data_IF_218235213250
#
_entry.id   IF_218235213250
#
_cell.length_a   1.000
_cell.length_b   1.000
_cell.length_c   1.000
_cell.angle_alpha   90.00
_cell.angle_beta   90.00
_cell.angle_gamma   90.00
#
_symmetry.space_group_name_H-M   'P 1'
#
loop_
_entity.id
_entity.type
_entity.pdbx_description
1 polymer ?
#
# COMPACT_ATOMS: atom_id res chain seq x y z
N UNK A 1 -39.67 45.76 -60.62
CA UNK A 1 -39.94 44.67 -60.19
C UNK A 1 -38.61 44.26 -58.96
N UNK A 2 -39.35 44.75 -57.29
CA UNK A 2 -38.60 44.60 -56.47
C UNK A 2 -37.91 43.13 -56.31
N UNK A 3 -36.34 43.28 -55.63
CA UNK A 3 -36.35 41.68 -54.87
C UNK A 3 -35.12 42.79 -53.69
N UNK A 4 -35.63 42.59 -52.87
CA UNK A 4 -34.84 43.01 -51.16
C UNK A 4 -33.33 42.38 -51.47
N UNK A 5 -32.31 42.96 -51.05
CA UNK A 5 -31.30 42.22 -50.11
C UNK A 5 -31.50 43.01 -48.30
N UNK A 6 -31.31 42.14 -47.62
CA UNK A 6 -30.93 42.19 -46.32
C UNK A 6 -29.88 42.56 -46.00
N UNK A 7 -29.19 43.48 -45.27
CA UNK A 7 -27.76 43.41 -44.64
C UNK A 7 -27.64 42.66 -43.41
N UNK A 8 -26.71 41.78 -43.47
CA UNK A 8 -26.53 41.05 -41.68
C UNK A 8 -25.09 41.63 -41.25
N UNK A 9 -26.02 42.71 -39.71
CA UNK A 9 -25.23 43.12 -39.05
C UNK A 9 -24.53 42.39 -38.16
N UNK A 10 -23.27 42.32 -38.24
CA UNK A 10 -21.95 41.53 -37.74
C UNK A 10 -21.81 42.34 -36.44
N UNK A 11 -22.71 41.66 -35.63
CA UNK A 11 -22.05 42.44 -33.99
C UNK A 11 -21.21 41.59 -33.42
N UNK A 12 -19.82 42.12 -33.51
CA UNK A 12 -18.58 41.49 -33.11
C UNK A 12 -18.46 42.14 -31.31
N UNK A 13 -19.16 41.17 -30.35
CA UNK A 13 -18.84 40.77 -29.26
C UNK A 13 -17.62 40.57 -28.59
N UNK A 14 -16.78 41.68 -28.21
CA UNK A 14 -15.60 41.33 -27.45
C UNK A 14 -16.12 41.07 -26.25
N UNK A 15 -16.18 39.28 -25.49
CA UNK A 15 -16.21 38.98 -24.13
C UNK A 15 -14.71 39.08 -23.73
N UNK A 16 -13.90 39.95 -23.49
CA UNK A 16 -12.85 40.32 -22.40
C UNK A 16 -13.82 39.60 -20.81
N UNK A 17 -13.61 38.32 -21.07
CA UNK A 17 -14.27 37.38 -19.48
C UNK A 17 -12.83 36.74 -19.11
N UNK A 18 -12.20 37.99 -17.81
CA UNK A 18 -11.38 37.14 -17.37
C UNK A 18 -11.24 35.41 -17.05
N UNK A 19 -10.03 34.76 -17.42
CA UNK A 19 -9.88 33.60 -16.78
C UNK A 19 -9.75 34.01 -14.88
N UNK A 20 -10.48 33.47 -14.67
CA UNK A 20 -10.58 32.96 -13.28
C UNK A 20 -9.57 31.54 -13.12
N UNK A 21 -8.16 31.87 -12.71
CA UNK A 21 -8.47 30.61 -12.41
C UNK A 21 -8.50 29.98 -11.08
N UNK A 22 -9.52 29.02 -11.25
CA UNK A 22 -9.83 28.54 -9.84
C UNK A 22 -8.31 28.06 -9.61
N UNK A 23 -8.32 28.69 -8.10
CA UNK A 23 -7.07 28.14 -7.62
C UNK A 23 -7.74 26.72 -6.86
N UNK A 24 -7.66 25.56 -7.55
CA UNK A 24 -8.23 24.34 -7.00
C UNK A 24 -7.36 23.83 -5.39
N UNK A 25 -7.52 23.76 -4.62
CA UNK A 25 -6.75 22.98 -3.76
C UNK A 25 -6.63 21.69 -4.43
N UNK A 26 -5.11 21.54 -4.67
CA UNK A 26 -4.75 20.01 -4.94
C UNK A 26 -5.91 18.98 -4.43
N UNK A 27 -6.68 18.26 -4.52
CA UNK A 27 -7.49 17.22 -4.49
C UNK A 27 -6.49 16.53 -3.13
N UNK A 28 -6.84 15.93 -2.20
CA UNK A 28 -6.43 15.34 -1.10
C UNK A 28 -6.63 13.74 -1.38
N UNK A 29 -5.12 13.23 -1.58
CA UNK A 29 -4.89 12.17 -2.18
C UNK A 29 -5.67 11.41 -1.22
N UNK A 30 -6.28 10.18 -1.17
CA UNK A 30 -6.46 9.34 0.43
C UNK A 30 -6.22 8.09 0.01
N UNK A 31 -5.85 7.15 1.01
CA UNK A 31 -5.26 6.23 1.48
C UNK A 31 -6.38 5.06 0.65
N UNK A 32 -5.62 4.71 0.00
CA UNK A 32 -6.81 3.25 -0.51
C UNK A 32 -7.64 1.93 0.33
N UNK A 33 -7.50 2.68 1.67
CA UNK A 33 -8.23 1.48 2.89
C UNK A 33 -9.27 0.72 2.53
N UNK A 34 -9.54 -0.70 2.63
CA UNK A 34 -10.46 -1.51 2.48
C UNK A 34 -10.54 -2.16 3.78
N UNK A 35 -12.24 -1.85 4.11
CA UNK A 35 -13.03 -2.70 4.73
C UNK A 35 -12.77 -4.05 4.74
N UNK A 36 -12.38 -4.90 5.83
CA UNK A 36 -12.49 -6.37 6.14
C UNK A 36 -14.15 -6.35 6.43
N UNK A 37 -14.55 -7.26 5.43
CA UNK A 37 -15.97 -7.72 5.50
C UNK A 37 -15.65 -9.09 6.28
N UNK A 38 -16.36 -9.61 7.09
CA UNK A 38 -16.59 -10.82 7.69
C UNK A 38 -16.48 -12.26 6.80
N UNK A 39 -15.53 -12.59 6.35
CA UNK A 39 -15.62 -13.64 5.52
C UNK A 39 -14.14 -13.43 4.35
N UNK A 40 -13.53 -12.07 4.45
CA UNK A 40 -12.37 -11.61 3.52
C UNK A 40 -10.87 -11.58 3.91
N UNK A 41 -11.21 -13.16 4.63
CA UNK A 41 -9.63 -12.91 5.47
C UNK A 41 -8.42 -13.31 4.60
N UNK A 42 -8.90 -13.20 2.86
CA UNK A 42 -7.52 -13.10 1.88
C UNK A 42 -6.90 -11.72 2.01
N UNK A 43 -5.43 -12.53 2.27
CA UNK A 43 -4.25 -11.45 2.39
C UNK A 43 -4.27 -11.32 0.71
N UNK A 44 -4.15 -10.09 0.56
CA UNK A 44 -4.11 -10.10 -1.36
C UNK A 44 -2.32 -10.88 -1.70
N UNK A 45 -2.97 -12.01 -2.98
CA UNK A 45 -1.79 -13.04 -2.79
C UNK A 45 -0.14 -12.45 -3.39
N UNK A 46 -0.66 -11.16 -3.72
CA UNK A 46 0.80 -10.10 -3.92
C UNK A 46 1.16 -9.40 -3.04
N UNK A 47 0.46 -9.18 -2.23
CA UNK A 47 0.95 -8.18 -1.39
C UNK A 47 2.45 -8.76 -0.40
N UNK A 48 3.35 -8.16 -0.25
CA UNK A 48 4.12 -8.87 0.98
C UNK A 48 4.27 -8.03 2.07
N UNK A 49 2.96 -7.22 2.66
CA UNK A 49 2.57 -6.80 3.77
C UNK A 49 1.68 -6.16 3.70
N UNK A 50 1.31 -6.40 4.73
CA UNK A 50 -0.80 -5.77 4.84
C UNK A 50 -0.51 -5.00 6.45
N UNK A 51 -1.05 -4.09 6.45
CA UNK A 51 -1.37 -2.96 7.58
C UNK A 51 -2.49 -2.95 7.69
N UNK A 52 -2.76 -3.70 9.07
CA UNK A 52 -4.11 -3.77 9.26
C UNK A 52 -4.76 -2.38 10.41
N UNK A 53 -5.51 -1.46 10.09
CA UNK A 53 -5.73 -0.18 11.09
C UNK A 53 -7.18 -0.87 11.92
N UNK A 54 -6.98 -1.10 13.34
CA UNK A 54 -8.25 -1.38 14.13
C UNK A 54 -8.49 0.23 14.34
N UNK A 55 -9.63 0.94 14.49
CA UNK A 55 -10.30 1.88 15.42
C UNK A 55 -10.96 1.90 16.01
N UNK A 56 -10.95 2.90 17.00
CA UNK A 56 -11.62 2.27 18.08
C UNK A 56 -13.47 2.64 17.99
N UNK A 57 -13.76 3.42 16.52
CA UNK A 57 -15.08 3.91 16.60
C UNK A 57 -15.04 4.43 15.12
N UNK A 58 -15.98 4.23 14.59
CA UNK A 58 -16.73 4.18 13.46
C UNK A 58 -16.26 5.82 13.37
N UNK A 59 -16.33 6.92 14.64
CA UNK A 59 -16.26 8.22 14.54
C UNK A 59 -14.53 8.42 13.82
N UNK A 60 -13.92 7.79 14.64
CA UNK A 60 -12.37 8.04 14.53
C UNK A 60 -11.69 7.63 12.78
N UNK A 61 -12.43 6.12 12.61
CA UNK A 61 -12.36 5.71 11.03
C UNK A 61 -12.52 7.43 10.15
N UNK A 62 -13.63 8.27 10.30
CA UNK A 62 -13.75 9.28 9.29
C UNK A 62 -12.95 10.64 9.42
N UNK A 63 -12.07 10.90 10.99
CA UNK A 63 -11.37 12.26 11.36
C UNK A 63 -10.44 11.49 11.41
N UNK A 64 -9.34 10.46 11.34
CA UNK A 64 -8.22 10.01 11.65
C UNK A 64 -6.98 10.50 10.60
N UNK A 65 -5.77 11.06 11.14
CA UNK A 65 -4.81 11.78 10.23
C UNK A 65 -4.19 10.08 8.99
N UNK A 66 -4.62 9.07 9.19
CA UNK A 66 -4.16 7.98 8.57
C UNK A 66 -5.04 8.12 7.31
N UNK A 67 -6.08 8.32 7.17
CA UNK A 67 -6.86 8.52 5.76
C UNK A 67 -6.21 9.10 4.79
N UNK A 68 -5.08 10.19 5.05
CA UNK A 68 -4.67 11.02 4.21
C UNK A 68 -3.57 11.65 4.50
N UNK A 69 -2.33 10.52 4.63
CA UNK A 69 -1.13 10.02 4.68
C UNK A 69 -0.57 10.13 3.42
N UNK A 70 0.13 10.80 3.05
CA UNK A 70 1.56 10.97 1.45
C UNK A 70 2.44 9.91 1.87
N UNK A 71 2.58 9.47 3.14
CA UNK A 71 3.43 8.40 3.02
C UNK A 71 2.72 7.15 2.78
N UNK A 72 2.05 6.97 3.40
CA UNK A 72 0.61 5.49 3.36
C UNK A 72 0.54 5.17 1.76
N UNK A 73 -0.41 6.95 1.42
CA UNK A 73 -0.58 6.71 -0.39
C UNK A 73 0.67 5.46 -0.87
N UNK A 74 1.55 6.08 -0.44
CA UNK A 74 3.12 5.97 -1.18
C UNK A 74 3.39 4.43 -1.09
N UNK A 75 2.96 3.89 0.27
CA UNK A 75 3.17 2.70 0.38
C UNK A 75 2.08 1.33 0.29
N UNK A 76 0.83 2.23 -0.38
CA UNK A 76 -0.14 0.98 -0.57
C UNK A 76 0.69 0.90 -1.64
N UNK A 77 1.40 1.23 -3.00
CA UNK A 77 1.93 0.34 -3.95
C UNK A 77 1.98 -0.72 -3.58
N UNK A 78 2.67 -1.29 -2.81
CA UNK A 78 3.14 -2.63 -2.15
C UNK A 78 2.39 -3.18 -0.57
N UNK A 79 1.73 -2.48 0.02
CA UNK A 79 1.34 -2.72 1.57
C UNK A 79 -0.71 -2.97 1.06
N UNK A 80 -1.11 -3.65 1.37
CA UNK A 80 -2.33 -3.66 1.90
C UNK A 80 -2.71 -3.27 2.69
N UNK A 81 -3.71 -1.99 2.47
CA UNK A 81 -4.15 -0.86 3.95
C UNK A 81 -5.59 -1.81 4.14
N UNK A 82 -5.67 -2.71 5.03
CA UNK A 82 -6.95 -3.03 5.57
C UNK A 82 -7.64 -2.56 7.38
N UNK A 83 -8.71 -2.05 6.77
CA UNK A 83 -9.52 -1.86 8.28
C UNK A 83 -10.14 -2.67 8.53
N UNK A 84 -9.92 -3.16 10.02
CA UNK A 84 -10.52 -3.72 10.21
C UNK A 84 -12.14 -3.01 11.66
N UNK A 85 -13.37 -4.17 11.60
CA UNK A 85 -14.16 -3.13 12.68
C UNK A 85 -13.83 -3.75 14.14
N UNK A 86 -13.87 -2.85 14.97
CA UNK A 86 -13.69 -3.19 16.40
C UNK A 86 -14.70 -4.27 17.11
N UNK A 87 -15.44 -4.50 16.27
CA UNK A 87 -16.99 -5.42 16.73
C UNK A 87 -16.65 -6.75 15.73
N UNK A 88 -15.25 -7.00 15.24
CA UNK A 88 -15.06 -8.36 14.62
C UNK A 88 -13.87 -9.28 15.34
N UNK A 89 -14.75 -9.66 16.13
CA UNK A 89 -13.91 -10.79 17.18
C UNK A 89 -12.81 -11.37 16.85
N UNK A 90 -12.91 -12.13 15.88
CA UNK A 90 -12.18 -13.25 14.82
C UNK A 90 -10.80 -12.37 14.66
N UNK A 91 -11.09 -11.39 13.69
CA UNK A 91 -10.18 -10.22 13.39
C UNK A 91 -8.85 -10.04 14.72
N UNK A 92 -9.86 -9.93 15.44
CA UNK A 92 -8.84 -9.53 16.88
C UNK A 92 -8.21 -10.12 17.47
N UNK A 93 -8.98 -11.32 17.71
CA UNK A 93 -8.34 -12.60 18.12
C UNK A 93 -7.10 -13.28 17.48
N UNK A 94 -6.98 -12.71 16.03
CA UNK A 94 -6.42 -13.26 14.95
C UNK A 94 -5.16 -12.14 15.16
N UNK A 95 -5.35 -11.16 15.23
CA UNK A 95 -4.25 -10.00 15.26
C UNK A 95 -3.71 -9.97 16.55
N UNK A 96 -4.14 -10.77 17.71
CA UNK A 96 -3.93 -10.42 19.25
C UNK A 96 -4.14 -9.04 20.07
N UNK A 97 -5.39 -8.40 19.37
CA UNK A 97 -5.88 -6.69 19.91
C UNK A 97 -6.50 -7.29 21.03
N UNK A 98 -5.67 -6.35 21.82
CA UNK A 98 -6.82 -6.07 23.05
C UNK A 98 -6.81 -4.78 23.46
N UNK A 99 -6.26 -3.37 23.02
CA UNK A 99 -6.46 -2.43 22.83
C UNK A 99 -6.64 -1.66 21.40
N UNK A 100 -7.80 -0.56 21.52
CA UNK A 100 -7.89 0.36 20.73
C UNK A 100 -8.09 1.59 20.38
N UNK A 101 -7.18 2.62 19.89
CA UNK A 101 -6.64 1.77 18.14
C UNK A 101 -5.78 1.39 18.10
N UNK A 102 -5.67 0.95 17.24
CA UNK A 102 -4.33 0.06 16.88
C UNK A 102 -3.74 -0.47 15.30
N UNK A 103 -2.35 -0.02 15.12
CA UNK A 103 -2.01 -0.57 14.23
C UNK A 103 -1.55 -1.41 13.87
N UNK A 104 -1.48 -3.17 13.26
CA UNK A 104 -0.80 -4.41 13.26
C UNK A 104 -0.15 -4.35 11.68
N UNK A 105 0.85 -4.32 11.48
CA UNK A 105 1.66 -4.69 10.26
C UNK A 105 2.16 -6.36 10.28
N UNK A 106 1.23 -6.79 9.35
CA UNK A 106 1.76 -8.64 8.69
C UNK A 106 2.21 -8.74 7.46
N UNK A 107 3.29 -9.61 7.60
CA UNK A 107 3.76 -10.16 6.28
C UNK A 107 2.58 -10.73 5.38
N UNK A 108 2.94 -11.21 4.19
CA UNK A 108 2.37 -12.09 3.29
C UNK A 108 1.39 -13.43 3.78
N UNK A 109 1.98 -14.14 4.69
CA UNK A 109 1.95 -15.18 5.37
C UNK A 109 0.96 -14.90 6.61
N UNK A 110 0.53 -13.76 6.88
CA UNK A 110 -0.18 -13.28 7.96
C UNK A 110 0.28 -13.62 9.40
N UNK A 111 2.07 -13.65 9.10
CA UNK A 111 2.24 -13.23 10.48
C UNK A 111 2.83 -11.79 11.16
N UNK A 112 2.53 -11.44 12.53
CA UNK A 112 2.11 -10.00 12.70
C UNK A 112 3.86 -10.02 12.55
N UNK A 113 4.42 -8.99 12.38
CA UNK A 113 5.40 -8.46 12.01
C UNK A 113 5.88 -6.87 13.32
N UNK A 114 4.72 -6.09 12.94
CA UNK A 114 4.94 -4.73 14.50
C UNK A 114 3.60 -4.59 14.52
N UNK A 115 4.28 -3.89 15.88
CA UNK A 115 2.48 -3.22 16.12
C UNK A 115 2.57 -1.97 16.55
N UNK A 116 1.84 -0.99 16.43
CA UNK A 116 1.39 0.54 17.22
C UNK A 116 0.62 0.39 17.91
N UNK A 117 0.03 0.14 19.28
CA UNK A 117 -0.84 0.91 20.07
C UNK A 117 -1.15 2.11 20.65
N UNK A 118 -2.25 2.66 20.72
CA UNK A 118 -2.56 3.92 21.07
C UNK A 118 -2.19 4.33 22.48
N UNK A 119 -1.63 5.96 22.44
CA UNK A 119 -1.34 6.48 23.27
C UNK A 119 -2.48 7.46 23.95
N UNK A 120 -3.15 7.13 24.85
CA UNK A 120 -4.35 7.98 25.33
C UNK A 120 -5.36 7.97 24.48
N UNK A 121 -5.70 6.90 23.86
CA UNK A 121 -6.58 6.68 22.97
C UNK A 121 -6.33 7.05 21.10
N UNK A 122 -5.67 7.76 21.08
CA UNK A 122 -5.40 7.90 19.89
C UNK A 122 -3.94 7.04 19.42
N UNK A 123 -4.38 6.70 18.57
CA UNK A 123 -3.24 6.49 17.28
C UNK A 123 -2.44 7.26 16.57
N UNK A 124 -1.39 7.57 16.52
CA UNK A 124 -0.03 8.11 16.55
C UNK A 124 0.18 8.13 15.33
N UNK A 125 0.06 8.97 14.06
CA UNK A 125 0.36 8.73 12.68
C UNK A 125 1.79 8.46 12.38
N UNK A 126 2.37 9.26 12.94
CA UNK A 126 4.04 9.39 12.82
C UNK A 126 5.15 8.05 13.07
N UNK A 127 4.18 7.62 14.19
CA UNK A 127 4.80 5.66 14.72
C UNK A 127 4.10 4.60 13.64
N UNK A 128 3.00 4.97 12.88
CA UNK A 128 2.69 4.22 12.11
C UNK A 128 3.16 4.45 10.49
N UNK A 129 3.97 5.58 10.58
CA UNK A 129 4.03 5.77 9.04
C UNK A 129 5.73 5.29 9.38
N UNK A 130 6.36 5.55 10.28
CA UNK A 130 7.60 4.32 11.03
C UNK A 130 7.45 3.28 10.62
N UNK A 131 6.46 2.72 11.38
CA UNK A 131 6.40 1.10 11.15
C UNK A 131 6.31 0.53 9.75
N UNK A 132 5.63 1.30 9.23
CA UNK A 132 6.02 0.72 7.64
C UNK A 132 7.07 0.94 6.66
N UNK A 133 7.57 2.12 7.19
CA UNK A 133 9.12 2.61 6.25
C UNK A 133 9.98 1.54 7.16
N UNK A 134 10.27 1.12 8.29
CA UNK A 134 11.10 0.34 8.88
C UNK A 134 10.53 -1.51 7.87
N UNK A 135 9.76 -1.44 8.25
CA UNK A 135 9.48 -2.75 7.48
C UNK A 135 9.35 -2.93 5.98
N UNK A 136 9.63 -1.62 5.38
CA UNK A 136 9.70 -1.97 3.96
C UNK A 136 11.62 -2.17 3.79
N UNK A 137 12.19 -1.29 4.53
CA UNK A 137 13.75 -1.21 4.39
C UNK A 137 14.28 -2.78 4.97
N UNK A 138 13.81 -3.52 5.97
CA UNK A 138 14.13 -4.36 6.61
C UNK A 138 13.84 -5.60 5.78
N UNK A 139 12.26 -5.39 4.75
CA UNK A 139 12.25 -6.45 3.57
C UNK A 139 13.31 -6.20 2.33
N UNK A 140 13.89 -5.36 2.03
CA UNK A 140 14.45 -4.86 1.02
C UNK A 140 16.30 -5.49 1.43
N UNK A 141 16.39 -5.12 2.96
CA UNK A 141 17.78 -6.06 3.45
C UNK A 141 17.87 -7.49 3.32
N UNK A 142 16.57 -8.27 3.77
CA UNK A 142 16.77 -9.32 4.00
C UNK A 142 16.19 -9.78 2.42
N UNK A 143 15.76 -9.79 1.15
CA UNK A 143 15.62 -9.61 -0.05
C UNK A 143 17.19 -9.90 -0.35
N UNK A 144 17.74 -9.02 0.17
CA UNK A 144 19.37 -8.98 -0.75
C UNK A 144 19.87 -10.03 -0.06
N UNK A 145 20.06 -10.12 1.23
CA UNK A 145 21.17 -11.33 2.07
C UNK A 145 20.60 -12.41 1.79
N UNK A 146 19.37 -13.02 1.34
CA UNK A 146 18.38 -14.28 1.02
C UNK A 146 19.16 -14.53 -0.80
N UNK A 147 19.10 -13.38 -1.14
CA UNK A 147 19.93 -13.78 -2.84
C UNK A 147 21.15 -14.30 -2.97
N UNK A 148 22.15 -13.45 -2.02
CA UNK A 148 23.78 -13.82 -1.86
C UNK A 148 23.87 -15.33 -1.06
N UNK A 149 22.53 -15.70 0.01
CA UNK A 149 22.59 -17.05 0.76
C UNK A 149 21.88 -17.90 -0.65
N UNK A 150 21.22 -17.87 -1.37
CA UNK A 150 20.88 -18.38 -2.89
C UNK A 150 21.74 -18.64 -3.59
N UNK A 151 22.44 -17.57 -3.77
CA UNK A 151 23.86 -17.81 -4.77
C UNK A 151 25.08 -18.49 -4.12
N UNK A 152 25.35 -18.74 -2.88
CA UNK A 152 26.32 -19.34 -1.83
C UNK A 152 25.74 -21.02 -2.01
N UNK A 153 24.33 -21.14 -1.79
CA UNK A 153 23.90 -22.50 -2.02
C UNK A 153 23.87 -23.31 -3.85
N UNK A 154 23.38 -22.28 -4.62
CA UNK A 154 23.54 -22.86 -5.85
C UNK A 154 24.61 -23.01 -6.09
N UNK A 155 26.06 -22.43 -5.70
CA UNK A 155 27.48 -22.89 -6.05
C UNK A 155 28.25 -23.76 -5.10
N UNK A 156 27.66 -24.46 -4.04
CA UNK A 156 27.96 -25.23 -3.58
C UNK A 156 27.21 -26.97 -4.01
N UNK A 157 26.24 -26.27 -4.76
CA UNK A 157 25.89 -27.72 -5.72
C UNK A 157 24.22 -27.73 -4.95
N UNK A 158 23.72 -27.47 -3.69
CA UNK A 158 22.92 -27.32 -3.16
C UNK A 158 21.50 -26.72 -3.70
N UNK A 159 20.84 -27.49 -5.22
CA UNK A 159 19.88 -26.64 -5.53
C UNK A 159 18.91 -26.51 -5.21
N UNK A 160 18.19 -27.26 -4.30
CA UNK A 160 16.95 -27.11 -3.32
C UNK A 160 16.98 -26.01 -2.29
N UNK A 161 17.88 -25.93 -2.07
CA UNK A 161 18.39 -24.80 -0.60
C UNK A 161 18.50 -23.40 -1.83
N UNK A 162 19.01 -23.63 -2.69
CA UNK A 162 19.04 -22.62 -3.84
C UNK A 162 17.31 -21.65 -4.02
N UNK A 163 16.61 -22.45 -4.57
CA UNK A 163 15.58 -22.35 -5.31
C UNK A 163 14.54 -21.99 -4.07
N UNK A 164 14.27 -22.67 -3.03
CA UNK A 164 13.62 -22.09 -1.76
C UNK A 164 14.12 -20.23 -1.33
N UNK A 165 14.88 -20.08 -1.73
CA UNK A 165 15.77 -18.46 -1.26
C UNK A 165 15.02 -17.83 -2.99
N UNK A 166 15.87 -18.25 -3.71
CA UNK A 166 15.51 -17.87 -5.28
C UNK A 166 13.56 -17.22 -5.13
N UNK A 167 12.93 -18.26 -4.92
CA UNK A 167 11.92 -18.14 -5.39
C UNK A 167 10.70 -17.48 -4.04
N UNK A 168 11.45 -17.21 -2.71
CA UNK A 168 10.90 -16.39 -2.06
C UNK A 168 11.47 -14.77 -2.50
N UNK A 169 12.54 -14.26 -2.71
CA UNK A 169 13.00 -13.17 -3.28
C UNK A 169 12.35 -12.35 -4.83
N UNK A 170 12.08 -13.90 -5.59
CA UNK A 170 10.79 -13.63 -6.74
C UNK A 170 9.62 -12.95 -6.35
N UNK A 171 8.89 -13.53 -5.24
CA UNK A 171 7.80 -13.12 -4.34
C UNK A 171 7.79 -11.58 -4.30
N UNK A 172 8.61 -11.07 -3.78
CA UNK A 172 8.65 -9.71 -3.29
C UNK A 172 8.75 -8.26 -4.53
N UNK A 173 8.13 -9.01 -5.93
CA UNK A 173 8.60 -7.95 -6.84
C UNK A 173 8.11 -6.75 -6.62
N UNK A 174 6.93 -6.59 -5.65
CA UNK A 174 6.85 -4.74 -5.37
C UNK A 174 7.69 -4.12 -4.84
N UNK A 175 7.95 -4.85 -3.56
CA UNK A 175 9.41 -3.83 -2.67
C UNK A 175 10.68 -4.00 -3.55
N UNK A 176 10.90 -5.12 -3.82
CA UNK A 176 12.34 -5.69 -4.41
C UNK A 176 12.20 -5.45 -5.81
N UNK A 177 11.96 -4.84 -7.03
CA UNK A 177 11.96 -5.11 -8.24
C UNK A 177 13.40 -5.68 -9.14
N UNK A 178 14.29 -5.23 -8.92
CA UNK A 178 15.26 -5.74 -9.10
C UNK A 178 16.22 -6.93 -8.80
N UNK A 179 15.60 -7.03 -7.20
CA UNK A 179 16.21 -7.88 -6.73
C UNK A 179 15.47 -9.44 -7.20
N UNK A 180 14.14 -9.36 -7.40
CA UNK A 180 13.53 -10.63 -8.03
C UNK A 180 13.51 -11.00 -9.57
N UNK A 181 13.97 -10.11 -10.30
CA UNK A 181 14.46 -10.32 -11.46
C UNK A 181 15.43 -11.29 -11.46
N UNK A 182 16.66 -10.52 -10.69
CA UNK A 182 17.57 -11.21 -10.47
C UNK A 182 17.49 -12.89 -10.10
N UNK A 183 16.62 -13.02 -8.96
CA UNK A 183 16.33 -14.23 -8.73
C UNK A 183 15.43 -14.94 -9.78
N UNK A 184 14.47 -14.33 -10.63
CA UNK A 184 13.98 -15.40 -11.36
C UNK A 184 14.81 -15.53 -12.72
N UNK A 185 16.01 -14.79 -13.02
CA UNK A 185 16.69 -15.32 -14.11
C UNK A 185 17.68 -16.16 -13.15
N UNK A 186 18.29 -17.23 -11.94
CA UNK A 186 18.93 -17.57 -11.29
C UNK A 186 17.93 -18.72 -11.42
N UNK A 187 17.11 -18.93 -10.56
CA UNK A 187 15.74 -20.11 -11.22
C UNK A 187 15.57 -20.50 -12.42
N UNK A 188 15.90 -20.00 -13.97
CA UNK A 188 15.20 -20.07 -14.70
C UNK A 188 17.33 -21.13 -15.43
N UNK A 189 17.93 -21.25 -14.82
CA UNK A 189 19.33 -21.64 -14.94
C UNK A 189 19.65 -22.86 -14.17
N UNK A 190 19.24 -22.59 -12.89
CA UNK A 190 18.95 -23.95 -11.88
C UNK A 190 17.73 -24.98 -12.31
N UNK A 191 16.62 -24.56 -13.07
CA UNK A 191 15.84 -25.88 -13.66
C UNK A 191 15.71 -26.06 -14.79
N UNK A 192 17.41 -25.56 -15.48
CA UNK A 192 17.81 -26.23 -16.83
C UNK A 192 18.71 -27.05 -16.57
#
# INVERSE_FOLDING_TARGET
MRRWTVPIAAISLLLTGASALADGEPAAVLVPWKLLVHDAHEVPGDAALVLYWVPASPDELRHAALLASAELVAASHCVAMRVVRSDDAEMLERLDVEQLPVAVLADGDGHVVARIESRNGVLGLADVESMVRKALERQRAAAEEALDDAAKHADAGERDAAVVLYERVAKQRCICPRQARDAQRALRKIRQ
#
